data_IF_321478429173
#
_entry.id   IF_321478429173
#
_cell.length_a   1.000
_cell.length_b   1.000
_cell.length_c   1.000
_cell.angle_alpha   90.00
_cell.angle_beta   90.00
_cell.angle_gamma   90.00
#
_symmetry.space_group_name_H-M   'P 1'
#
loop_
_entity.id
_entity.type
_entity.pdbx_description
1 polymer ?
#
# COMPACT_ATOMS: atom_id res chain seq x y z
N UNK A 1 28.50 12.80 18.12
CA UNK A 1 27.93 11.42 18.30
C UNK A 1 28.58 10.23 18.07
N UNK A 2 29.06 9.16 18.35
CA UNK A 2 29.65 7.96 17.75
C UNK A 2 28.72 7.30 17.73
N UNK A 3 29.35 6.50 16.05
CA UNK A 3 28.45 5.46 15.35
C UNK A 3 27.46 4.44 15.99
N UNK A 4 28.86 4.15 17.32
CA UNK A 4 28.04 3.48 17.91
C UNK A 4 26.71 3.38 19.21
N UNK A 5 26.25 4.71 19.19
CA UNK A 5 25.38 4.78 20.05
C UNK A 5 24.07 5.01 18.88
N UNK A 6 24.10 5.22 17.67
CA UNK A 6 22.72 5.18 16.79
C UNK A 6 22.29 3.72 16.72
N UNK A 7 23.38 2.62 16.56
CA UNK A 7 22.94 0.97 16.72
C UNK A 7 22.14 0.60 17.56
N UNK A 8 22.24 1.22 18.59
CA UNK A 8 21.10 0.85 20.07
C UNK A 8 19.92 1.26 20.12
N UNK A 9 19.50 2.67 19.02
CA UNK A 9 18.16 2.77 18.24
C UNK A 9 17.34 1.28 17.52
N UNK A 10 17.70 1.05 17.25
CA UNK A 10 17.73 -0.26 16.11
C UNK A 10 17.26 -1.71 17.31
N UNK A 11 16.26 -2.27 16.98
CA UNK A 11 16.09 -3.53 17.14
C UNK A 11 17.17 -4.51 16.78
N UNK A 12 16.91 -5.66 17.35
CA UNK A 12 17.91 -7.26 16.67
C UNK A 12 16.18 -7.93 16.64
N UNK A 13 16.52 -8.85 15.30
CA UNK A 13 15.37 -9.43 15.21
C UNK A 13 14.14 -10.01 15.70
N UNK A 14 14.92 -10.24 16.87
CA UNK A 14 14.47 -11.20 18.32
C UNK A 14 13.10 -10.21 18.92
N UNK A 15 13.83 -8.69 18.98
CA UNK A 15 13.42 -8.07 19.74
C UNK A 15 12.23 -7.39 19.02
N UNK A 16 12.01 -7.29 17.86
CA UNK A 16 10.49 -7.53 16.80
C UNK A 16 9.22 -7.70 17.62
N UNK A 17 8.01 -7.22 17.64
CA UNK A 17 6.87 -7.83 18.75
C UNK A 17 6.49 -8.63 17.43
N UNK A 18 5.83 -9.85 17.76
CA UNK A 18 5.63 -10.28 16.82
C UNK A 18 4.04 -9.72 15.95
N UNK A 19 3.59 -9.22 16.42
CA UNK A 19 2.30 -8.07 15.87
C UNK A 19 2.68 -7.06 14.68
N UNK A 20 4.65 -6.89 15.11
CA UNK A 20 4.71 -5.79 13.73
C UNK A 20 6.03 -6.92 13.10
N UNK A 21 6.16 -8.13 13.28
CA UNK A 21 7.19 -8.30 12.14
C UNK A 21 6.20 -9.61 11.19
N UNK A 22 6.21 -9.06 10.30
CA UNK A 22 6.11 -9.46 9.20
C UNK A 22 6.70 -11.39 9.56
N UNK A 23 5.67 -11.98 8.49
CA UNK A 23 5.88 -13.26 8.31
C UNK A 23 6.45 -13.79 7.52
N UNK A 24 5.75 -13.33 6.26
CA UNK A 24 6.76 -13.30 4.74
C UNK A 24 6.29 -11.78 4.38
N UNK A 25 7.54 -11.51 3.27
CA UNK A 25 7.11 -10.41 2.40
C UNK A 25 5.86 -10.48 1.58
N UNK A 26 5.07 -9.21 1.85
CA UNK A 26 3.99 -9.14 0.86
C UNK A 26 3.71 -8.87 -0.74
N UNK A 27 3.60 -9.77 -1.40
CA UNK A 27 3.94 -9.26 -2.85
C UNK A 27 2.55 -8.93 -3.31
N UNK A 28 2.14 -7.77 -4.02
CA UNK A 28 1.11 -7.63 -4.19
C UNK A 28 1.22 -7.71 -6.03
N UNK A 29 0.30 -8.40 -6.64
CA UNK A 29 0.29 -8.68 -7.48
C UNK A 29 -0.79 -8.66 -8.78
N UNK A 30 -1.82 -7.67 -7.83
CA UNK A 30 -2.46 -6.92 -9.13
C UNK A 30 -2.43 -5.44 -8.50
N UNK A 31 -3.48 -5.00 -9.76
CA UNK A 31 -4.04 -3.49 -9.56
C UNK A 31 -5.69 -3.27 -9.57
N UNK A 32 -5.92 -2.24 -9.24
CA UNK A 32 -7.54 -1.95 -9.47
C UNK A 32 -7.15 -1.29 -10.45
N UNK A 33 -8.31 -1.41 -11.48
CA UNK A 33 -9.04 -0.38 -12.66
C UNK A 33 -10.10 -0.87 -12.98
N UNK A 34 -11.01 0.75 -13.07
CA UNK A 34 -12.37 0.57 -13.47
C UNK A 34 -13.15 -0.33 -12.36
N UNK A 35 -13.21 -0.33 -11.09
CA UNK A 35 -13.38 -1.37 -10.23
C UNK A 35 -12.80 -2.74 -10.64
N UNK A 36 -12.17 -3.16 -10.82
CA UNK A 36 -11.65 -4.16 -11.02
C UNK A 36 -10.68 -4.74 -10.72
N UNK A 37 -9.74 -5.68 -9.52
CA UNK A 37 -8.71 -5.97 -9.42
C UNK A 37 -8.16 -6.94 -10.23
N UNK A 38 -7.24 -6.35 -10.80
CA UNK A 38 -6.47 -7.16 -12.42
C UNK A 38 -4.67 -8.14 -12.05
N UNK A 39 -5.02 -9.28 -12.34
CA UNK A 39 -3.84 -9.70 -12.49
C UNK A 39 -2.42 -9.00 -12.86
N UNK A 40 -1.16 -8.73 -12.42
CA UNK A 40 0.32 -7.97 -13.29
C UNK A 40 1.19 -8.77 -13.12
N UNK A 41 1.17 -8.93 -14.45
CA UNK A 41 3.07 -10.01 -14.65
C UNK A 41 3.78 -8.80 -15.06
N UNK A 42 4.15 -7.50 -15.29
CA UNK A 42 4.90 -6.82 -15.37
C UNK A 42 5.89 -6.30 -14.26
N UNK A 43 6.98 -5.63 -13.99
CA UNK A 43 7.92 -5.11 -13.44
C UNK A 43 7.59 -5.12 -12.14
N UNK A 44 7.99 -5.52 -10.93
CA UNK A 44 7.89 -4.86 -9.51
C UNK A 44 8.61 -3.65 -9.03
N UNK A 45 8.39 -3.04 -7.82
CA UNK A 45 9.16 -2.55 -7.21
C UNK A 45 9.49 -3.13 -5.66
N UNK A 46 10.49 -3.53 -5.09
CA UNK A 46 10.96 -3.79 -3.85
C UNK A 46 10.33 -2.93 -3.04
N UNK A 47 9.60 -3.36 -1.25
CA UNK A 47 9.63 -2.46 -0.75
C UNK A 47 10.25 -3.02 0.21
N UNK A 48 11.27 -1.42 1.01
CA UNK A 48 11.95 -2.19 1.98
C UNK A 48 11.87 -0.69 3.42
N UNK A 49 11.65 -2.07 4.51
CA UNK A 49 11.31 -1.32 5.50
C UNK A 49 12.59 0.14 5.84
N UNK A 50 11.45 1.22 6.86
CA UNK A 50 12.31 2.18 6.96
C UNK A 50 12.86 2.04 8.29
N UNK A 51 12.34 0.87 9.15
CA UNK A 51 12.96 0.68 10.26
C UNK A 51 13.92 -0.07 10.11
N UNK A 52 15.58 -0.17 10.48
CA UNK A 52 16.48 -0.97 10.12
C UNK A 52 16.57 -2.19 10.76
N UNK A 53 17.33 -3.00 10.99
CA UNK A 53 17.15 -4.28 11.80
C UNK A 53 18.85 -4.54 12.14
N UNK A 54 19.43 -4.42 13.29
CA UNK A 54 20.77 -4.87 13.54
C UNK A 54 21.06 -6.03 13.83
N UNK A 55 21.76 -6.75 12.74
CA UNK A 55 22.03 -8.00 12.17
C UNK A 55 23.88 -8.18 12.44
N UNK A 56 24.31 -9.36 12.29
CA UNK A 56 25.68 -9.69 12.63
C UNK A 56 26.52 -8.63 12.05
N UNK A 57 26.22 -8.71 10.72
CA UNK A 57 26.70 -7.46 9.51
C UNK A 57 26.43 -6.18 9.49
N UNK A 58 25.73 -5.66 10.52
CA UNK A 58 25.05 -4.13 10.69
C UNK A 58 24.19 -3.65 11.00
N UNK A 59 23.39 -2.75 10.31
CA UNK A 59 22.42 -2.24 10.31
C UNK A 59 21.87 -2.24 8.71
N UNK A 60 20.85 -3.21 9.34
CA UNK A 60 19.73 -3.47 7.59
C UNK A 60 18.90 -3.18 7.57
N UNK A 61 18.23 -3.31 6.11
CA UNK A 61 16.68 -2.76 5.93
C UNK A 61 16.08 -4.28 6.00
N UNK A 62 15.20 -4.75 6.09
CA UNK A 62 14.32 -5.95 5.59
C UNK A 62 13.34 -5.44 4.64
N UNK A 63 13.30 -6.12 3.53
CA UNK A 63 12.21 -6.01 2.48
C UNK A 63 11.09 -6.71 2.90
N UNK A 64 10.07 -5.41 2.68
CA UNK A 64 8.44 -6.21 3.43
C UNK A 64 7.50 -6.80 2.80
N UNK A 65 7.93 -6.40 0.56
CA UNK A 65 7.15 -6.69 -0.16
C UNK A 65 7.53 -6.07 -1.67
N UNK A 66 6.88 -6.31 -2.42
CA UNK A 66 6.81 -5.56 -3.56
C UNK A 66 5.32 -5.15 -4.43
N UNK A 67 5.36 -3.83 -5.21
CA UNK A 67 4.37 -2.94 -5.82
C UNK A 67 4.37 -3.37 -6.98
N UNK A 68 3.59 -3.36 -8.06
CA UNK A 68 3.73 -3.19 -9.38
C UNK A 68 3.94 -1.65 -9.87
N UNK A 69 5.08 -2.11 -11.12
CA UNK A 69 5.86 -0.66 -11.51
C UNK A 69 4.57 -0.32 -13.22
N UNK A 70 3.86 0.54 -13.09
CA UNK A 70 2.96 0.37 -14.49
C UNK A 70 4.11 1.75 -14.89
N UNK A 71 3.61 1.24 -16.51
CA UNK A 71 4.53 2.29 -17.70
C UNK A 71 3.26 3.05 -18.14
N UNK A 72 3.59 4.21 -19.03
CA UNK A 72 2.65 4.74 -19.54
C UNK A 72 1.12 4.18 -20.61
N UNK A 73 1.57 3.50 -21.13
CA UNK A 73 -0.25 2.19 -21.55
C UNK A 73 -1.14 1.77 -20.28
N UNK A 74 -0.22 1.62 -19.04
CA UNK A 74 -1.38 1.28 -17.97
C UNK A 74 -1.63 2.62 -17.26
N UNK A 75 -1.20 3.26 -17.33
CA UNK A 75 -1.99 4.49 -16.81
C UNK A 75 -2.74 5.62 -17.61
N UNK A 76 -2.55 5.35 -18.72
CA UNK A 76 -3.41 5.53 -19.78
C UNK A 76 -4.65 5.01 -19.74
N UNK A 77 -4.49 3.42 -20.04
CA UNK A 77 -6.00 2.64 -19.73
C UNK A 77 -6.68 3.32 -18.32
N UNK A 78 -6.02 3.24 -17.18
CA UNK A 78 -6.25 3.87 -15.95
C UNK A 78 -6.83 5.61 -15.77
N UNK A 79 -6.72 5.98 -17.16
CA UNK A 79 -6.80 7.39 -17.24
C UNK A 79 -8.32 7.52 -18.10
N UNK A 80 -8.20 6.91 -19.24
CA UNK A 80 -9.50 6.40 -20.08
C UNK A 80 -11.04 6.08 -18.94
N UNK A 81 -10.74 4.69 -17.86
CA UNK A 81 -11.85 4.10 -17.22
C UNK A 81 -12.06 5.41 -16.37
N UNK A 82 -11.17 6.16 -15.71
CA UNK A 82 -11.83 7.68 -14.86
C UNK A 82 -12.22 8.59 -15.72
N UNK A 83 -11.81 8.58 -16.69
CA UNK A 83 -12.32 10.37 -18.10
C UNK A 83 -13.84 9.08 -18.03
N UNK A 84 -14.42 8.03 -18.69
CA UNK A 84 -15.30 7.35 -19.08
C UNK A 84 -16.72 7.24 -17.63
N UNK A 85 -15.86 7.47 -16.22
CA UNK A 85 -16.55 7.25 -15.26
C UNK A 85 -17.01 8.80 -14.71
N UNK A 86 -16.52 9.55 -15.38
CA UNK A 86 -16.91 10.89 -14.85
C UNK A 86 -17.68 11.39 -15.96
N UNK A 87 -17.80 10.92 -17.36
CA UNK A 87 -18.76 10.93 -18.43
C UNK A 87 -19.18 12.82 -18.22
N UNK A 88 -18.12 13.34 -18.58
CA UNK A 88 -18.13 15.09 -18.16
C UNK A 88 -19.01 15.99 -17.24
N UNK A 89 -19.08 14.78 -15.95
CA UNK A 89 -20.29 15.54 -14.95
C UNK A 89 -21.26 14.86 -14.87
N UNK A 90 -21.64 14.09 -15.94
CA UNK A 90 -22.63 13.37 -16.13
C UNK A 90 -22.63 11.33 -15.35
N UNK A 91 -21.69 11.43 -15.09
CA UNK A 91 -20.94 9.70 -14.85
C UNK A 91 -21.60 9.84 -13.05
N UNK A 92 -22.14 8.18 -13.12
CA UNK A 92 -22.57 8.08 -11.32
C UNK A 92 -22.22 8.64 -10.45
N UNK A 93 -21.13 8.56 -10.30
CA UNK A 93 -20.77 9.59 -9.16
C UNK A 93 -20.64 11.23 -9.34
N UNK A 94 -20.49 11.94 -9.96
CA UNK A 94 -20.88 13.09 -10.14
C UNK A 94 -22.59 13.51 -10.35
N UNK A 95 -23.13 12.54 -10.59
CA UNK A 95 -24.73 13.00 -10.91
C UNK A 95 -25.64 12.26 -9.79
N UNK A 96 -24.65 11.45 -8.70
CA UNK A 96 -25.10 11.85 -7.06
C UNK A 96 -25.41 12.36 -6.68
N UNK A 97 -26.54 12.77 -5.57
CA UNK A 97 -26.49 13.78 -4.25
C UNK A 97 -25.49 13.79 -3.67
N UNK A 98 -25.04 14.45 -2.85
CA UNK A 98 -24.28 14.43 -1.77
C UNK A 98 -24.78 14.09 -0.55
N UNK A 99 -25.84 13.36 -0.14
CA UNK A 99 -25.53 12.52 0.72
C UNK A 99 -25.57 10.88 0.49
N UNK A 100 -25.80 10.75 -1.20
CA UNK A 100 -25.50 9.52 -2.03
C UNK A 100 -23.93 9.31 -1.87
N UNK A 101 -23.29 10.09 -2.15
CA UNK A 101 -21.86 10.20 -1.64
C UNK A 101 -21.25 9.99 -0.43
N UNK A 102 -21.59 10.67 0.49
CA UNK A 102 -21.43 10.55 1.77
C UNK A 102 -21.72 9.03 2.41
N UNK A 103 -22.78 8.75 1.86
CA UNK A 103 -23.10 6.90 2.23
C UNK A 103 -22.45 5.99 1.51
N UNK A 104 -21.87 6.21 0.53
CA UNK A 104 -20.49 5.57 -0.40
C UNK A 104 -19.44 5.67 0.73
N UNK A 105 -18.71 6.98 1.13
CA UNK A 105 -17.67 7.25 1.95
C UNK A 105 -18.03 6.72 3.62
N UNK A 106 -18.94 6.50 3.70
CA UNK A 106 -19.40 6.14 4.94
C UNK A 106 -19.28 4.41 4.95
N UNK A 107 -19.61 4.13 3.86
CA UNK A 107 -19.68 2.36 3.93
C UNK A 107 -18.05 1.69 3.43
N UNK A 108 -17.21 2.94 3.17
CA UNK A 108 -15.77 2.31 2.78
C UNK A 108 -15.14 2.68 3.86
N UNK A 109 -15.49 3.86 4.58
CA UNK A 109 -14.67 3.83 5.75
C UNK A 109 -15.52 2.73 6.95
N UNK A 110 -16.47 2.33 6.87
CA UNK A 110 -16.44 1.17 7.95
C UNK A 110 -15.91 0.22 7.65
N UNK A 111 -16.09 -0.54 6.45
CA UNK A 111 -15.06 -1.32 5.72
C UNK A 111 -13.49 -1.41 6.35
N UNK A 112 -13.10 -0.38 6.08
CA UNK A 112 -11.72 0.10 6.33
C UNK A 112 -11.24 0.16 7.79
N UNK A 113 -12.27 -0.04 9.20
CA UNK A 113 -12.29 -0.38 10.28
C UNK A 113 -11.90 -1.69 10.33
N UNK A 114 -12.53 -2.47 9.93
CA UNK A 114 -12.40 -3.99 9.84
C UNK A 114 -10.93 -4.18 8.97
N UNK A 115 -10.07 -3.34 8.56
CA UNK A 115 -8.32 -3.24 8.11
C UNK A 115 -7.53 -2.66 8.71
N UNK A 116 -8.39 -2.11 9.62
CA UNK A 116 -7.29 -1.16 10.48
C UNK A 116 -5.76 -1.30 10.60
N UNK A 117 -5.59 -2.99 11.21
CA UNK A 117 -4.59 -3.05 11.98
C UNK A 117 -3.91 -3.94 11.30
N UNK A 118 -4.30 -4.59 9.83
CA UNK A 118 -3.54 -4.82 8.93
C UNK A 118 -2.92 -3.56 8.20
N UNK A 119 -3.44 -2.77 7.75
CA UNK A 119 -3.12 -1.01 7.17
C UNK A 119 -1.60 -0.79 7.69
N UNK A 120 -2.03 -0.45 9.53
CA UNK A 120 -1.22 0.01 10.54
C UNK A 120 0.16 -0.93 10.04
N UNK A 121 0.24 -2.05 10.34
CA UNK A 121 1.20 -2.60 10.08
C UNK A 121 2.03 -2.40 9.17
N UNK A 122 1.55 -1.34 8.05
CA UNK A 122 2.49 -1.79 6.70
C UNK A 122 2.89 -0.28 6.39
N UNK A 123 2.38 0.33 7.41
CA UNK A 123 2.72 2.35 7.24
C UNK A 123 3.86 2.54 8.24
#
# INVERSE_FOLDING_TARGET
MSLNNLEKLFPSENEIPKEFNLEAPIEQKEYLVNGELRQWNGKTQDVWSPVYVNTAQGLEQKRIGSYPITDAPDAMEVLYAAVKAYDNGRGEWPSMSVAQRIECVEKFTQKMIAKRDEVVKLL
#
